data_IF_843585729066
#
_entry.id   IF_843585729066
#
_cell.length_a   1.000
_cell.length_b   1.000
_cell.length_c   1.000
_cell.angle_alpha   90.00
_cell.angle_beta   90.00
_cell.angle_gamma   90.00
#
_symmetry.space_group_name_H-M   'P 1'
#
loop_
_entity.id
_entity.type
_entity.pdbx_description
1 polymer ?
#
# COMPACT_ATOMS: atom_id res chain seq x y z
N UNK A 1 -32.22 -7.29 48.31
CA UNK A 1 -31.33 -6.20 47.99
C UNK A 1 -30.89 -5.77 46.80
N UNK A 2 -31.21 -4.45 45.82
CA UNK A 2 -30.72 -3.78 45.02
C UNK A 2 -29.35 -3.49 45.24
N UNK A 3 -28.36 -3.62 44.02
CA UNK A 3 -27.47 -2.98 43.56
C UNK A 3 -27.27 -2.82 42.11
N UNK A 4 -27.07 -1.78 41.44
CA UNK A 4 -27.64 -1.60 40.18
C UNK A 4 -25.81 -1.18 39.47
N UNK A 5 -26.29 -1.82 38.35
CA UNK A 5 -25.01 -1.84 37.61
C UNK A 5 -25.23 -0.52 36.66
N UNK A 6 -23.90 0.20 36.52
CA UNK A 6 -24.08 1.39 35.88
C UNK A 6 -24.01 1.59 34.63
N UNK A 7 -25.26 2.21 33.98
CA UNK A 7 -25.66 2.61 33.03
C UNK A 7 -24.55 2.81 32.20
N UNK A 8 -23.84 2.47 30.96
CA UNK A 8 -23.14 3.21 30.67
C UNK A 8 -23.91 3.90 29.38
N UNK A 9 -22.91 5.31 29.73
CA UNK A 9 -23.70 6.48 29.01
C UNK A 9 -23.73 6.41 27.66
N UNK A 10 -24.69 6.92 26.58
CA UNK A 10 -24.67 6.72 25.58
C UNK A 10 -24.13 8.21 25.23
N UNK A 11 -23.10 8.74 25.31
CA UNK A 11 -22.83 9.98 24.94
C UNK A 11 -21.48 9.39 24.20
N UNK A 12 -20.76 8.27 24.61
CA UNK A 12 -19.41 7.73 23.71
C UNK A 12 -19.85 7.38 22.50
N UNK A 13 -20.54 7.58 22.15
CA UNK A 13 -21.23 6.86 20.29
C UNK A 13 -20.83 8.42 19.23
N UNK A 14 -20.81 9.24 20.54
CA UNK A 14 -21.03 10.56 19.36
C UNK A 14 -19.79 11.36 19.27
N UNK A 15 -18.77 10.80 19.99
CA UNK A 15 -17.09 11.26 20.01
C UNK A 15 -16.54 10.68 19.15
N UNK A 16 -16.05 9.52 18.68
CA UNK A 16 -15.70 8.76 18.02
C UNK A 16 -15.77 9.14 16.06
N UNK A 17 -17.58 9.73 15.88
CA UNK A 17 -17.51 9.59 14.84
C UNK A 17 -17.42 11.05 14.08
N UNK A 18 -17.45 12.18 15.45
CA UNK A 18 -17.04 13.24 15.06
C UNK A 18 -15.24 13.52 14.81
N UNK A 19 -14.66 12.56 15.38
CA UNK A 19 -13.28 12.33 15.35
C UNK A 19 -12.81 11.91 14.02
N UNK A 20 -13.35 11.14 13.36
CA UNK A 20 -13.19 10.35 12.39
C UNK A 20 -13.76 10.86 10.97
N UNK A 21 -14.28 11.61 11.10
CA UNK A 21 -15.05 13.58 10.12
C UNK A 21 -14.35 14.18 10.07
N UNK A 22 -13.65 14.80 11.25
CA UNK A 22 -12.16 15.63 11.09
C UNK A 22 -11.43 15.25 10.06
N UNK A 23 -10.51 14.31 11.00
CA UNK A 23 -9.87 13.02 10.61
C UNK A 23 -9.77 13.10 9.11
N UNK A 24 -10.83 12.77 8.76
CA UNK A 24 -11.52 12.55 6.96
C UNK A 24 -11.01 13.88 6.27
N UNK A 25 -11.64 14.68 6.58
CA UNK A 25 -11.90 16.23 6.34
C UNK A 25 -10.00 16.87 6.15
N UNK A 26 -9.26 16.50 7.03
CA UNK A 26 -8.26 16.54 6.69
C UNK A 26 -7.42 16.07 5.21
N UNK A 27 -7.60 14.55 5.33
CA UNK A 27 -6.96 14.05 4.55
C UNK A 27 -7.75 14.29 3.43
N UNK A 28 -9.07 14.78 2.91
CA UNK A 28 -9.80 15.18 1.48
C UNK A 28 -9.11 16.50 1.26
N UNK A 29 -9.01 17.67 2.43
CA UNK A 29 -7.96 18.66 1.61
C UNK A 29 -6.78 18.10 1.93
N UNK A 30 -6.08 17.55 2.26
CA UNK A 30 -4.66 17.21 1.97
C UNK A 30 -4.71 16.92 0.46
N UNK A 31 -5.29 15.69 0.40
CA UNK A 31 -5.67 15.12 -0.83
C UNK A 31 -5.79 15.93 -2.39
N UNK A 32 -6.77 17.05 -2.06
CA UNK A 32 -7.00 18.23 -2.77
C UNK A 32 -5.62 19.06 -3.24
N UNK A 33 -4.93 19.44 -1.98
CA UNK A 33 -3.38 19.85 -2.14
C UNK A 33 -2.57 19.31 -2.75
N UNK A 34 -2.34 18.01 -2.45
CA UNK A 34 -1.70 17.12 -3.59
C UNK A 34 -1.53 16.86 -5.40
N UNK A 35 -3.08 17.01 -5.54
CA UNK A 35 -3.36 16.96 -7.04
C UNK A 35 -2.65 18.26 -7.69
N UNK A 36 -3.06 19.59 -6.55
CA UNK A 36 -3.21 20.79 -7.09
C UNK A 36 -1.02 21.35 -7.28
N UNK A 37 -0.80 20.98 -6.31
CA UNK A 37 0.73 21.74 -5.91
C UNK A 37 1.66 20.69 -6.06
N UNK A 38 1.04 19.20 -5.43
CA UNK A 38 2.40 17.97 -5.53
C UNK A 38 2.75 18.18 -3.88
N UNK A 39 3.67 17.26 -3.43
CA UNK A 39 3.70 16.99 -1.99
C UNK A 39 4.50 18.40 -1.57
N UNK A 40 5.59 18.71 -2.24
CA UNK A 40 6.46 20.29 -1.69
C UNK A 40 5.50 21.57 -1.17
N UNK A 41 4.44 21.57 -2.66
CA UNK A 41 4.32 22.97 -2.61
C UNK A 41 2.96 22.93 -0.89
N UNK A 42 2.53 21.44 -0.97
CA UNK A 42 1.17 21.97 0.48
C UNK A 42 1.82 22.46 2.02
N UNK A 43 0.84 23.37 2.36
CA UNK A 43 0.87 23.87 3.16
C UNK A 43 0.12 23.77 4.01
N UNK A 44 0.25 23.28 5.28
CA UNK A 44 -1.05 22.98 6.52
C UNK A 44 -1.42 24.12 6.99
N UNK A 45 -1.42 25.17 6.62
CA UNK A 45 -2.33 26.36 7.19
C UNK A 45 -3.32 26.49 5.90
N UNK A 46 -3.21 26.12 4.27
CA UNK A 46 -3.92 25.88 3.48
C UNK A 46 -4.91 24.39 3.75
N UNK A 47 -4.29 23.45 4.18
CA UNK A 47 -4.75 22.29 4.16
C UNK A 47 -5.67 22.43 5.16
N UNK A 48 -5.47 23.07 6.34
CA UNK A 48 -6.63 23.35 7.77
C UNK A 48 -7.63 24.16 7.56
N UNK A 49 -7.25 25.29 6.76
CA UNK A 49 -8.21 26.36 5.71
C UNK A 49 -9.60 25.51 5.38
N UNK A 50 -8.86 24.86 4.36
CA UNK A 50 -9.86 24.38 3.49
C UNK A 50 -10.67 22.85 4.64
N UNK A 51 -10.08 22.13 5.17
CA UNK A 51 -10.67 21.65 5.83
C UNK A 51 -11.64 21.59 6.91
N UNK A 52 -11.65 23.34 7.40
CA UNK A 52 -12.20 23.69 8.20
C UNK A 52 -11.98 23.69 9.89
N UNK A 53 -10.24 22.66 9.89
CA UNK A 53 -10.00 23.15 11.42
C UNK A 53 -9.07 23.41 11.66
N UNK A 54 -8.39 23.90 12.63
CA UNK A 54 -7.59 24.11 13.04
C UNK A 54 -6.20 23.92 13.03
N UNK A 55 -4.95 24.20 12.94
CA UNK A 55 -3.32 23.45 13.32
C UNK A 55 -3.38 23.44 14.16
N UNK A 56 -3.98 23.12 15.51
CA UNK A 56 -3.83 22.27 16.54
C UNK A 56 -4.70 21.01 16.52
N UNK A 57 -5.90 21.12 15.70
CA UNK A 57 -6.61 19.94 15.51
C UNK A 57 -5.52 19.15 14.30
N UNK A 58 -4.97 19.64 13.56
CA UNK A 58 -4.42 18.86 12.70
C UNK A 58 -3.38 18.24 13.46
N UNK A 59 -2.08 18.75 14.24
CA UNK A 59 -1.11 17.75 14.63
C UNK A 59 -2.13 17.18 15.68
N UNK A 60 -3.24 17.37 16.53
CA UNK A 60 -3.44 16.10 17.44
C UNK A 60 -3.99 14.92 16.25
N UNK A 61 -3.93 14.72 15.19
CA UNK A 61 -4.13 13.45 14.32
C UNK A 61 -2.70 13.26 13.79
N UNK A 62 -2.02 14.09 13.05
CA UNK A 62 -0.95 13.89 12.49
C UNK A 62 0.42 14.67 12.90
N UNK A 63 1.17 13.59 13.48
CA UNK A 63 2.18 14.66 13.89
C UNK A 63 3.19 15.45 13.35
N UNK A 64 3.06 14.99 11.91
CA UNK A 64 3.87 15.80 10.85
C UNK A 64 2.88 16.00 9.67
N UNK A 65 4.00 16.56 8.63
CA UNK A 65 3.11 16.19 7.21
C UNK A 65 3.30 14.90 6.45
N UNK A 66 4.30 14.23 6.77
CA UNK A 66 4.21 12.88 6.07
C UNK A 66 3.66 12.38 6.66
N UNK A 67 3.75 12.17 8.19
CA UNK A 67 2.15 11.07 8.68
C UNK A 67 1.28 11.25 8.46
N UNK A 68 0.53 12.46 7.70
CA UNK A 68 -0.89 12.68 7.64
C UNK A 68 -0.41 12.10 5.85
N UNK A 69 0.49 12.11 5.15
CA UNK A 69 0.87 12.00 3.77
C UNK A 69 0.84 10.57 3.55
N UNK A 70 1.54 9.71 4.41
CA UNK A 70 1.22 8.21 4.98
C UNK A 70 -0.32 7.94 5.27
N UNK A 71 -1.11 8.70 6.10
CA UNK A 71 -2.37 8.20 6.66
C UNK A 71 -3.37 8.62 5.31
N UNK A 72 -2.88 9.42 4.08
CA UNK A 72 -3.57 9.18 2.85
C UNK A 72 -3.72 7.82 1.88
N UNK A 73 -2.25 7.63 2.12
CA UNK A 73 -2.06 6.28 1.21
C UNK A 73 -2.15 4.75 1.91
N UNK A 74 -3.39 4.94 3.36
CA UNK A 74 -3.56 3.95 3.49
C UNK A 74 -4.48 2.76 2.64
N UNK A 75 -5.45 3.38 2.14
CA UNK A 75 -6.24 2.67 0.44
C UNK A 75 -5.20 2.26 0.18
N UNK A 76 -4.29 2.33 -0.62
CA UNK A 76 -3.17 1.58 -1.32
C UNK A 76 -2.23 0.63 -0.38
N UNK A 77 -2.27 0.46 0.16
CA UNK A 77 -1.60 -0.19 1.36
C UNK A 77 -2.63 -1.65 1.37
N UNK A 78 -4.15 -1.29 1.51
CA UNK A 78 -5.67 -2.20 1.77
C UNK A 78 -5.22 -2.62 0.94
N UNK A 79 -5.23 -2.27 -0.45
CA UNK A 79 -5.06 -3.09 -2.06
C UNK A 79 -3.70 -3.92 -2.01
N UNK A 80 -2.75 -3.48 -1.36
CA UNK A 80 -1.55 -4.32 -1.63
C UNK A 80 -1.93 -5.50 -0.79
N UNK A 81 -2.32 -5.45 0.37
CA UNK A 81 -2.97 -6.51 1.28
C UNK A 81 -3.72 -7.28 0.88
N UNK A 82 -4.98 -7.20 0.01
CA UNK A 82 -5.56 -7.44 -0.69
C UNK A 82 -4.87 -8.56 -2.11
N UNK A 83 -3.60 -7.83 -2.61
CA UNK A 83 -2.95 -8.43 -3.45
C UNK A 83 -2.10 -9.88 -2.96
N UNK A 84 -1.45 -9.85 -2.10
CA UNK A 84 -0.70 -10.30 -1.08
C UNK A 84 -1.87 -11.58 -0.61
N UNK A 85 -3.40 -11.51 -0.28
CA UNK A 85 -4.12 -12.61 -0.15
C UNK A 85 -4.33 -13.41 -1.06
N UNK A 86 -4.49 -12.46 -2.62
CA UNK A 86 -4.74 -13.57 -3.74
C UNK A 86 -3.75 -14.21 -3.89
N UNK A 87 -2.41 -13.98 -4.33
CA UNK A 87 -0.92 -14.62 -3.90
C UNK A 87 -0.97 -15.95 -2.80
N UNK A 88 -1.51 -15.40 -2.01
CA UNK A 88 -1.06 -16.81 -0.70
C UNK A 88 -2.12 -17.55 -0.84
N UNK A 89 -3.41 -17.16 -1.50
CA UNK A 89 -4.55 -18.30 -1.08
C UNK A 89 -4.26 -19.55 -2.62
N UNK A 90 -3.64 -20.40 -1.63
CA UNK A 90 -2.74 -22.02 -2.30
C UNK A 90 -4.08 -22.89 -2.91
N UNK A 91 -5.47 -22.67 -2.88
CA UNK A 91 -6.45 -22.90 -3.19
C UNK A 91 -6.98 -22.70 -4.92
N UNK A 92 -6.11 -22.25 -5.10
CA UNK A 92 -6.30 -22.09 -6.38
C UNK A 92 -4.73 -22.53 -7.36
N UNK A 93 -4.39 -22.90 -8.80
CA UNK A 93 -3.11 -23.06 -9.38
C UNK A 93 -2.32 -21.41 -9.28
N UNK A 94 -0.79 -21.61 -9.10
CA UNK A 94 -0.01 -20.80 -8.57
C UNK A 94 0.02 -19.68 -9.64
N UNK A 95 -0.23 -20.21 -10.95
CA UNK A 95 -0.41 -19.40 -12.35
C UNK A 95 -1.35 -17.98 -12.42
N UNK A 96 -2.71 -18.30 -11.56
CA UNK A 96 -3.84 -17.92 -11.43
C UNK A 96 -3.61 -17.02 -10.11
N UNK A 97 -2.86 -17.55 -9.63
CA UNK A 97 -2.48 -16.62 -8.41
C UNK A 97 -2.12 -15.35 -8.68
N UNK A 98 -0.81 -15.64 -9.03
CA UNK A 98 0.43 -14.78 -9.71
C UNK A 98 -0.42 -13.51 -10.52
N UNK A 99 -0.77 -13.98 -11.43
CA UNK A 99 -1.60 -13.02 -12.81
C UNK A 99 -2.73 -12.51 -11.78
N UNK A 100 -3.76 -12.82 -11.22
CA UNK A 100 -4.31 -11.95 -10.33
C UNK A 100 -3.72 -10.95 -9.64
N UNK A 101 -2.74 -11.35 -8.78
CA UNK A 101 -1.85 -10.98 -8.05
C UNK A 101 -1.65 -9.43 -8.76
N UNK A 102 -0.81 -9.73 -10.20
CA UNK A 102 -0.17 -8.80 -11.00
C UNK A 102 -1.43 -7.65 -11.33
N UNK A 103 -2.34 -8.30 -11.70
CA UNK A 103 -3.87 -7.35 -12.39
C UNK A 103 -4.26 -6.25 -11.06
N UNK A 104 -4.40 -7.18 -9.95
CA UNK A 104 -4.47 -6.27 -9.06
C UNK A 104 -3.59 -5.19 -8.53
N UNK A 105 -2.26 -5.01 -8.25
CA UNK A 105 -1.58 -4.44 -8.37
C UNK A 105 -1.99 -3.26 -9.26
N UNK A 106 -1.90 -3.31 -10.28
CA UNK A 106 -2.03 -2.75 -11.30
C UNK A 106 -3.31 -2.13 -11.56
N UNK A 107 -4.43 -2.54 -11.28
CA UNK A 107 -5.80 -1.78 -10.67
C UNK A 107 -5.67 -0.94 -9.59
N UNK A 108 -4.86 -0.92 -8.59
CA UNK A 108 -4.15 0.09 -7.40
C UNK A 108 -3.88 1.07 -8.47
N UNK A 109 -3.15 1.33 -9.42
CA UNK A 109 -2.49 2.50 -10.26
C UNK A 109 -3.34 2.53 -11.08
N UNK A 110 -4.44 2.04 -11.57
CA UNK A 110 -5.39 2.60 -12.23
C UNK A 110 -5.99 3.76 -11.34
N UNK A 111 -6.80 2.66 -10.24
CA UNK A 111 -7.51 3.60 -9.37
C UNK A 111 -6.53 5.22 -8.87
N UNK A 112 -5.66 4.49 -8.05
CA UNK A 112 -4.72 5.90 -7.48
C UNK A 112 -3.60 6.29 -8.27
N UNK A 113 -3.04 6.52 -9.52
CA UNK A 113 -2.43 6.94 -10.42
C UNK A 113 -1.79 8.23 -10.00
N UNK A 114 -2.72 9.21 -9.69
CA UNK A 114 -2.00 10.41 -9.28
C UNK A 114 -1.58 10.83 -8.09
N UNK A 115 -1.95 9.86 -7.28
CA UNK A 115 -1.64 9.83 -5.94
C UNK A 115 0.21 9.11 -5.97
N UNK A 116 -0.05 7.56 -6.91
CA UNK A 116 1.77 6.88 -6.87
C UNK A 116 2.82 8.38 -7.66
N UNK A 117 1.87 8.84 -8.78
CA UNK A 117 3.24 10.00 -9.20
C UNK A 117 3.55 10.61 -8.36
N UNK A 118 2.50 11.38 -7.39
CA UNK A 118 3.01 12.39 -6.16
C UNK A 118 3.69 11.62 -5.31
N UNK A 119 3.56 10.75 -4.83
CA UNK A 119 4.32 9.66 -3.91
C UNK A 119 5.68 9.19 -4.54
N UNK A 120 6.10 8.82 -5.69
CA UNK A 120 7.49 8.65 -6.96
C UNK A 120 7.78 9.67 -6.54
N UNK A 121 7.63 11.15 -6.56
CA UNK A 121 7.93 12.59 -6.30
C UNK A 121 8.41 13.05 -4.76
N UNK A 122 7.77 12.32 -4.18
CA UNK A 122 7.84 12.36 -2.64
C UNK A 122 8.78 11.70 -2.12
N UNK A 123 8.97 10.38 -2.35
CA UNK A 123 10.24 9.77 -1.90
C UNK A 123 11.32 9.99 -2.98
N UNK A 124 11.78 10.31 -3.78
CA UNK A 124 12.91 10.40 -4.49
C UNK A 124 13.61 12.16 -3.57
N UNK A 125 12.95 12.94 -2.50
CA UNK A 125 13.32 13.88 -2.10
C UNK A 125 13.63 14.23 -0.90
N UNK A 126 12.58 12.96 -0.51
CA UNK A 126 12.03 13.03 1.13
C UNK A 126 12.60 11.86 2.17
N UNK A 127 13.18 11.65 2.86
CA UNK A 127 13.57 10.40 3.39
C UNK A 127 12.76 9.72 4.29
N UNK A 128 11.58 11.05 5.02
CA UNK A 128 10.85 9.83 5.53
C UNK A 128 9.53 9.83 4.72
N UNK A 129 9.32 10.33 4.03
CA UNK A 129 7.99 9.29 2.89
C UNK A 129 8.66 8.26 2.62
N UNK A 130 10.26 8.29 2.14
CA UNK A 130 10.84 7.35 1.56
C UNK A 130 10.51 5.76 2.64
N UNK A 131 10.91 6.13 3.94
CA UNK A 131 10.93 4.68 4.83
C UNK A 131 9.47 4.60 5.19
N UNK A 132 8.21 5.02 5.45
CA UNK A 132 7.16 4.78 5.18
C UNK A 132 6.90 3.90 4.36
N UNK A 133 7.35 4.21 3.01
CA UNK A 133 7.30 3.37 1.82
C UNK A 133 8.14 1.76 1.68
N UNK A 134 9.29 2.15 2.24
CA UNK A 134 9.79 1.05 2.08
C UNK A 134 9.77 0.15 3.22
N UNK A 135 9.27 0.59 4.66
CA UNK A 135 8.34 -0.02 5.48
C UNK A 135 7.71 -0.85 5.16
N UNK A 136 6.62 -0.13 4.41
CA UNK A 136 4.83 -0.95 4.14
C UNK A 136 5.59 -1.93 2.97
N UNK A 137 6.28 -2.15 2.26
CA UNK A 137 6.94 -2.96 1.31
C UNK A 137 7.53 -4.29 1.95
N UNK A 138 8.03 -3.87 3.08
CA UNK A 138 9.29 -4.82 4.05
C UNK A 138 8.25 -5.72 4.73
N UNK A 139 7.04 -4.88 4.86
CA UNK A 139 6.27 -5.68 5.76
C UNK A 139 5.71 -6.98 5.38
N UNK A 140 5.75 -7.13 3.75
CA UNK A 140 4.89 -8.02 2.95
C UNK A 140 6.22 -9.15 3.03
N UNK A 141 7.25 -9.01 2.99
CA UNK A 141 8.60 -9.94 3.08
C UNK A 141 8.09 -11.45 3.87
N UNK A 142 7.66 -11.23 5.27
CA UNK A 142 7.75 -12.58 5.89
C UNK A 142 6.13 -13.46 5.12
N UNK A 143 5.44 -12.82 4.86
CA UNK A 143 4.03 -13.58 4.43
C UNK A 143 5.00 -14.29 2.72
N UNK A 144 5.39 -13.74 1.92
CA UNK A 144 5.76 -14.00 0.76
C UNK A 144 6.73 -14.78 0.87
N UNK A 145 7.22 -14.79 1.86
CA UNK A 145 8.89 -15.84 2.04
C UNK A 145 8.05 -17.38 2.61
N UNK A 146 6.97 -17.13 3.50
CA UNK A 146 6.31 -18.30 3.98
C UNK A 146 5.85 -18.82 2.87
N UNK A 147 5.16 -18.46 1.91
CA UNK A 147 3.92 -19.20 1.08
C UNK A 147 5.50 -19.90 0.32
N UNK A 148 6.67 -18.95 -0.23
CA UNK A 148 7.51 -19.60 -1.16
C UNK A 148 8.32 -20.83 -0.68
N UNK A 149 8.35 -20.96 0.41
CA UNK A 149 8.80 -22.32 1.45
C UNK A 149 7.81 -22.94 1.34
N UNK A 150 6.06 -23.14 1.60
CA UNK A 150 5.55 -23.92 1.37
C UNK A 150 5.06 -24.26 0.12
N UNK A 151 5.64 -23.29 -0.85
CA UNK A 151 5.58 -24.11 -2.68
C UNK A 151 6.25 -25.08 -2.42
N UNK A 152 7.68 -24.86 -2.13
CA UNK A 152 8.94 -25.85 -1.77
C UNK A 152 8.51 -26.77 -1.12
N UNK A 153 8.20 -26.95 0.05
CA UNK A 153 8.02 -27.95 0.81
C UNK A 153 6.84 -28.69 0.32
N UNK A 154 5.94 -28.57 -0.26
CA UNK A 154 5.06 -29.13 -1.40
C UNK A 154 5.77 -29.65 -2.75
N UNK A 155 6.82 -29.22 -2.72
CA UNK A 155 7.33 -29.78 -4.24
C UNK A 155 6.92 -29.16 -5.65
N UNK A 156 6.36 -28.12 -5.41
CA UNK A 156 5.66 -27.00 -6.87
C UNK A 156 6.73 -26.19 -7.29
N UNK A 157 7.66 -25.83 -6.22
CA UNK A 157 8.46 -24.68 -6.68
C UNK A 157 9.99 -25.34 -6.16
N UNK A 158 11.08 -24.65 -7.27
CA UNK A 158 12.07 -25.25 -6.93
C UNK A 158 13.58 -24.99 -5.72
N UNK A 159 13.92 -25.71 -5.16
CA UNK A 159 14.93 -25.37 -4.01
C UNK A 159 15.74 -23.84 -4.78
N UNK A 160 16.58 -23.18 -4.10
CA UNK A 160 17.03 -22.20 -4.45
C UNK A 160 17.78 -20.78 -3.40
N UNK A 161 17.83 -19.79 -3.74
CA UNK A 161 18.34 -18.69 -2.48
C UNK A 161 17.19 -19.01 -1.05
N UNK A 162 17.50 -18.43 -0.57
CA UNK A 162 16.89 -18.09 1.00
C UNK A 162 15.63 -17.71 0.44
N UNK A 163 14.95 -17.92 1.13
CA UNK A 163 12.96 -17.48 0.31
C UNK A 163 13.06 -15.73 0.93
N UNK A 164 13.66 -15.79 2.00
CA UNK A 164 13.67 -14.10 2.08
C UNK A 164 13.83 -12.75 1.27
N UNK A 165 15.45 -13.56 0.53
CA UNK A 165 16.10 -12.75 -0.57
C UNK A 165 14.88 -12.99 -1.59
N UNK A 166 15.04 -14.03 -1.90
CA UNK A 166 13.29 -14.26 -2.98
C UNK A 166 12.47 -13.35 -3.00
N UNK A 167 11.95 -12.92 -1.91
CA UNK A 167 10.93 -11.87 -1.77
C UNK A 167 10.92 -10.97 -1.91
N UNK A 168 12.04 -9.75 -0.96
CA UNK A 168 12.74 -9.03 -1.20
C UNK A 168 13.05 -8.70 -2.86
N UNK A 169 13.61 -9.47 -3.83
CA UNK A 169 13.74 -9.18 -5.16
C UNK A 169 12.43 -9.40 -6.02
N UNK A 170 11.91 -9.94 -5.75
CA UNK A 170 10.20 -10.23 -6.35
C UNK A 170 9.27 -9.02 -5.80
N UNK A 171 9.49 -8.49 -4.36
CA UNK A 171 8.88 -7.12 -3.92
C UNK A 171 9.77 -5.71 -4.58
N UNK A 172 10.52 -5.17 -5.12
CA UNK A 172 11.71 -4.54 -5.71
C UNK A 172 11.25 -4.38 -7.24
N UNK A 173 11.13 -5.98 -8.06
CA UNK A 173 10.68 -5.99 -8.89
C UNK A 173 8.81 -5.01 -9.22
N UNK A 174 8.32 -6.16 -8.45
CA UNK A 174 6.90 -5.39 -8.45
C UNK A 174 6.80 -3.48 -8.16
N UNK A 175 7.71 -2.96 -7.15
CA UNK A 175 7.91 -1.64 -7.12
C UNK A 175 8.18 -1.07 -8.42
N UNK A 176 9.12 -1.62 -9.32
CA UNK A 176 9.54 -1.00 -10.72
C UNK A 176 8.13 -1.31 -11.67
N UNK A 177 7.64 -2.25 -11.52
CA UNK A 177 6.73 -2.76 -12.09
C UNK A 177 5.53 -1.40 -12.10
N UNK A 178 5.09 -1.08 -10.76
CA UNK A 178 4.47 -0.12 -10.39
C UNK A 178 4.61 1.03 -10.82
N UNK A 179 6.07 1.45 -10.53
CA UNK A 179 6.78 3.01 -10.91
C UNK A 179 6.39 2.79 -12.71
N UNK A 180 7.11 1.76 -13.53
CA UNK A 180 6.76 1.78 -14.62
C UNK A 180 5.77 2.29 -15.61
N UNK A 181 4.44 1.48 -14.37
CA UNK A 181 3.04 1.51 -15.26
C UNK A 181 2.51 3.02 -15.00
N UNK A 182 2.85 3.22 -14.10
CA UNK A 182 2.57 4.77 -13.35
C UNK A 182 2.84 5.84 -14.28
N UNK A 183 4.20 6.04 -14.47
CA UNK A 183 4.93 7.17 -15.14
C UNK A 183 5.01 7.28 -16.55
N UNK A 184 4.21 5.71 -16.88
CA UNK A 184 4.15 5.40 -18.88
C UNK A 184 5.37 4.79 -19.45
N UNK A 185 5.25 4.02 -20.04
CA UNK A 185 6.35 3.23 -20.74
C UNK A 185 5.39 3.07 -22.35
N UNK A 186 6.98 2.41 -23.00
CA UNK A 186 6.60 1.93 -24.23
C UNK A 186 5.40 0.29 -24.57
N UNK A 187 5.47 0.19 -22.88
CA UNK A 187 4.51 -1.47 -23.24
C UNK A 187 3.34 -0.85 -22.79
N UNK A 188 2.01 -1.98 -22.81
CA UNK A 188 0.79 -2.18 -22.31
C UNK A 188 0.69 -2.71 -21.22
N UNK A 189 -0.66 -2.74 -21.06
CA UNK A 189 -0.74 -2.78 -19.42
C UNK A 189 -0.47 -4.23 -19.66
N UNK A 190 -1.45 -5.23 -20.15
CA UNK A 190 -1.39 -6.38 -20.98
C UNK A 190 0.46 -7.63 -21.00
N UNK A 191 1.03 -6.45 -21.61
CA UNK A 191 2.31 -6.97 -21.65
C UNK A 191 3.20 -6.57 -20.67
N UNK A 192 3.01 -5.95 -19.73
CA UNK A 192 3.74 -5.67 -18.33
C UNK A 192 3.29 -6.54 -17.29
N UNK A 193 1.72 -7.00 -17.41
CA UNK A 193 1.14 -8.47 -16.69
C UNK A 193 1.70 -10.12 -17.24
N UNK A 194 1.69 -9.55 -18.55
CA UNK A 194 2.04 -11.12 -19.24
C UNK A 194 3.87 -11.04 -19.10
N UNK A 195 4.67 -10.31 -18.90
CA UNK A 195 6.11 -9.93 -19.00
C UNK A 195 5.98 -10.53 -17.62
N UNK A 196 5.75 -9.95 -16.10
CA UNK A 196 5.49 -10.02 -15.22
C UNK A 196 5.16 -11.71 -14.70
N UNK A 197 4.64 -11.67 -15.13
CA UNK A 197 4.28 -12.94 -14.95
C UNK A 197 4.87 -14.56 -15.35
N UNK A 198 5.69 -14.35 -16.58
CA UNK A 198 6.31 -15.36 -16.80
C UNK A 198 7.85 -14.63 -15.81
N UNK A 199 7.90 -13.70 -15.28
CA UNK A 199 9.58 -13.39 -14.55
C UNK A 199 9.29 -14.32 -13.37
N UNK A 200 7.72 -13.77 -12.75
CA UNK A 200 7.46 -14.64 -11.62
C UNK A 200 7.60 -16.22 -11.57
N UNK A 201 6.95 -16.28 -12.36
CA UNK A 201 6.82 -18.45 -12.70
C UNK A 201 8.50 -18.63 -12.84
N UNK A 202 9.03 -18.19 -14.25
CA UNK A 202 10.07 -18.56 -14.10
C UNK A 202 11.04 -18.75 -12.87
N UNK A 203 11.11 -17.53 -11.88
CA UNK A 203 11.78 -17.48 -10.60
C UNK A 203 11.19 -18.25 -9.63
N UNK A 204 10.17 -18.64 -9.40
CA UNK A 204 9.50 -19.51 -8.67
C UNK A 204 9.96 -20.97 -8.97
N UNK A 205 9.51 -21.17 -10.15
CA UNK A 205 9.05 -22.73 -11.04
C UNK A 205 10.09 -23.39 -12.05
N UNK A 206 10.60 -22.17 -12.60
CA UNK A 206 11.61 -22.46 -13.30
C UNK A 206 12.94 -23.51 -13.09
N UNK A 207 13.42 -24.43 -13.74
CA UNK A 207 14.11 -25.01 -14.09
C UNK A 207 15.48 -24.07 -13.77
N UNK A 208 16.04 -23.94 -12.64
CA UNK A 208 17.74 -23.62 -12.84
C UNK A 208 18.96 -24.78 -12.77
N UNK A 209 19.04 -25.49 -13.98
CA UNK A 209 19.98 -26.32 -14.81
C UNK A 209 21.15 -26.08 -14.14
#
# INVERSE_FOLDING_TARGET
MQRGLPVRSATDRRQPQKSDLRRNAILESLDHHLREVGLDGINIADVTRRAGVTRSAFYFYFENKAAAVAALLEPMYDDGFLASDILTATTRPPRDRIRAMLEALLDTVDQHRYLLEAMLEARATNPAIRRVWDDARDSFIPELSAMIADERAAGRAEDGPPTEVLAELLLEFNDRLLERYTVGGRLTRDQLVDGAEALWLGTLYGHVG
#
